data_IF_684144485737
#
_entry.id   IF_684144485737
#
_cell.length_a   1.000
_cell.length_b   1.000
_cell.length_c   1.000
_cell.angle_alpha   90.00
_cell.angle_beta   90.00
_cell.angle_gamma   90.00
#
_symmetry.space_group_name_H-M   'P 1'
#
loop_
_entity.id
_entity.type
_entity.pdbx_description
1 polymer ?
#
# COMPACT_ATOMS: atom_id res chain seq x y z
N UNK A 1 4.82 -42.06 23.82
CA UNK A 1 5.42 -41.09 22.94
C UNK A 1 5.01 -39.49 23.68
N UNK A 2 5.89 -39.01 24.33
CA UNK A 2 5.80 -37.77 24.82
C UNK A 2 6.81 -36.86 23.85
N UNK A 3 6.25 -36.38 22.88
CA UNK A 3 6.89 -35.46 21.88
C UNK A 3 7.29 -34.20 23.03
N UNK A 4 8.50 -34.29 23.04
CA UNK A 4 9.39 -32.98 23.61
C UNK A 4 8.43 -31.65 23.00
N UNK A 5 7.89 -31.33 24.15
CA UNK A 5 7.57 -29.31 23.85
C UNK A 5 8.41 -28.85 23.31
N UNK A 6 9.72 -28.91 22.18
CA UNK A 6 10.32 -28.34 22.27
C UNK A 6 10.06 -26.83 21.10
N UNK A 7 10.68 -25.68 21.12
CA UNK A 7 10.00 -24.68 21.65
C UNK A 7 10.26 -24.61 19.58
N UNK A 8 9.97 -24.41 18.71
CA UNK A 8 9.75 -24.40 17.36
C UNK A 8 11.05 -23.07 16.60
N UNK A 9 10.19 -22.27 17.38
CA UNK A 9 10.36 -20.87 16.41
C UNK A 9 12.08 -20.59 16.73
N UNK A 10 13.06 -20.84 17.41
CA UNK A 10 14.33 -20.52 17.38
C UNK A 10 14.94 -21.40 16.49
N UNK A 11 14.85 -22.63 16.75
CA UNK A 11 15.49 -23.20 14.84
C UNK A 11 14.68 -22.76 13.87
N UNK A 12 13.77 -22.46 13.47
CA UNK A 12 13.42 -22.05 12.08
C UNK A 12 13.59 -20.89 12.08
N UNK A 13 13.76 -19.48 12.73
CA UNK A 13 14.46 -18.31 12.78
C UNK A 13 16.13 -18.36 11.80
N UNK A 14 16.45 -19.57 12.95
CA UNK A 14 17.86 -19.60 12.67
C UNK A 14 18.13 -20.27 11.27
N UNK A 15 17.15 -21.21 10.71
CA UNK A 15 17.38 -21.68 9.21
C UNK A 15 17.00 -20.82 8.02
N UNK A 16 16.09 -19.83 8.51
CA UNK A 16 15.82 -18.89 7.86
C UNK A 16 16.82 -17.93 7.64
N UNK A 17 17.77 -17.42 8.64
CA UNK A 17 18.88 -16.84 8.34
C UNK A 17 19.72 -17.34 8.05
N UNK A 18 20.25 -18.60 7.62
CA UNK A 18 21.15 -19.39 7.01
C UNK A 18 20.86 -19.61 5.48
N UNK A 19 19.30 -19.38 5.44
CA UNK A 19 19.10 -19.55 3.87
C UNK A 19 18.41 -18.35 2.98
N UNK A 20 18.57 -16.81 3.62
CA UNK A 20 17.89 -15.94 2.88
C UNK A 20 18.66 -15.25 2.52
N UNK A 21 18.54 -14.25 1.57
CA UNK A 21 19.32 -12.45 1.87
C UNK A 21 19.34 -12.18 3.29
N UNK A 22 20.00 -11.06 3.86
CA UNK A 22 19.64 -10.49 4.99
C UNK A 22 19.42 -8.50 5.09
N UNK A 23 18.08 -8.98 3.73
CA UNK A 23 17.52 -7.69 3.28
C UNK A 23 16.11 -7.00 4.31
N UNK A 24 16.10 -8.05 5.22
CA UNK A 24 14.80 -7.71 5.92
C UNK A 24 15.33 -8.60 7.61
N UNK A 25 15.02 -7.73 8.46
CA UNK A 25 15.37 -8.27 10.45
C UNK A 25 13.71 -7.70 10.77
N UNK A 26 13.28 -9.55 10.43
CA UNK A 26 11.87 -9.64 11.19
C UNK A 26 12.02 -9.66 12.70
N UNK A 27 10.48 -9.62 13.03
CA UNK A 27 10.95 -10.09 14.32
C UNK A 27 10.78 -11.72 14.72
N UNK A 28 10.99 -12.52 15.92
CA UNK A 28 11.43 -13.62 15.74
C UNK A 28 10.42 -14.55 15.96
N UNK A 29 8.84 -14.11 15.30
CA UNK A 29 7.69 -14.84 15.21
C UNK A 29 7.43 -15.84 13.93
N UNK A 30 7.08 -16.97 14.01
CA UNK A 30 7.11 -17.96 12.71
C UNK A 30 5.75 -18.28 12.84
N UNK A 31 4.93 -17.06 11.84
CA UNK A 31 3.48 -17.88 11.51
C UNK A 31 3.25 -18.57 10.88
N UNK A 32 1.96 -19.78 11.49
CA UNK A 32 1.74 -21.00 10.34
C UNK A 32 1.05 -20.76 9.82
N UNK A 33 -0.85 -20.24 10.57
CA UNK A 33 -1.96 -20.35 9.96
C UNK A 33 -2.37 -18.91 10.36
N UNK A 34 -3.48 -18.28 9.41
CA UNK A 34 -4.12 -17.25 9.92
C UNK A 34 -5.73 -17.07 10.11
N UNK A 35 -6.50 -16.46 9.99
CA UNK A 35 -7.87 -16.23 10.22
C UNK A 35 -8.02 -14.91 10.62
N UNK A 36 -9.16 -14.10 9.88
CA UNK A 36 -9.79 -12.73 10.32
C UNK A 36 -8.55 -11.97 10.62
N UNK A 37 -8.42 -11.16 11.66
CA UNK A 37 -7.62 -10.24 12.14
C UNK A 37 -6.25 -11.26 13.21
N UNK A 38 -6.73 -12.12 13.27
CA UNK A 38 -5.44 -13.32 13.67
C UNK A 38 -4.05 -14.11 13.11
N UNK A 39 -3.58 -14.40 13.43
CA UNK A 39 -2.29 -14.78 13.03
C UNK A 39 -1.72 -16.23 14.39
N UNK A 40 -1.31 -17.15 13.73
CA UNK A 40 -0.91 -18.34 14.58
C UNK A 40 0.73 -18.75 14.67
N UNK A 41 1.15 -18.59 15.14
CA UNK A 41 2.59 -19.01 15.20
C UNK A 41 2.97 -20.43 14.98
N UNK A 42 3.92 -21.31 14.72
CA UNK A 42 3.93 -22.51 14.42
C UNK A 42 4.66 -23.42 16.16
N UNK A 43 4.74 -22.56 17.37
CA UNK A 43 4.52 -23.22 18.82
C UNK A 43 2.71 -22.57 19.14
N UNK A 44 2.20 -22.58 18.38
CA UNK A 44 0.46 -22.59 18.52
C UNK A 44 0.32 -21.01 19.52
N UNK A 45 0.98 -19.98 19.87
CA UNK A 45 0.67 -18.33 20.19
C UNK A 45 0.22 -17.84 18.93
N UNK A 46 -1.18 -17.55 19.60
CA UNK A 46 -2.06 -16.56 18.64
C UNK A 46 -1.66 -14.83 18.78
N UNK A 47 -1.21 -13.72 17.59
CA UNK A 47 -1.15 -12.69 17.54
C UNK A 47 -2.43 -12.15 16.73
N UNK A 48 -2.85 -10.71 17.64
CA UNK A 48 -3.48 -9.41 16.69
C UNK A 48 -2.27 -9.57 15.33
N UNK A 49 -3.12 -9.39 14.46
CA UNK A 49 -2.05 -9.01 12.79
C UNK A 49 -2.57 -7.14 13.22
N UNK A 50 -1.50 -5.99 13.46
CA UNK A 50 -1.72 -4.81 13.35
C UNK A 50 -1.02 -4.18 12.50
N UNK A 51 -0.67 -5.65 11.69
CA UNK A 51 0.30 -4.66 10.02
C UNK A 51 -0.45 -4.74 8.90
N UNK A 52 -0.94 -6.25 8.90
CA UNK A 52 -2.05 -6.92 7.78
C UNK A 52 -1.30 -6.54 6.57
N UNK A 53 0.32 -7.08 6.42
CA UNK A 53 0.69 -7.15 5.52
C UNK A 53 1.27 -5.73 4.41
N UNK A 54 1.07 -5.10 5.04
CA UNK A 54 1.37 -3.57 4.92
C UNK A 54 -0.30 -2.97 4.05
N UNK A 55 -1.23 -3.04 4.57
CA UNK A 55 -2.19 -3.15 4.15
C UNK A 55 -2.85 -4.39 2.88
N UNK A 56 -2.03 -5.13 2.75
CA UNK A 56 -2.48 -5.64 1.38
C UNK A 56 -3.31 -6.64 2.40
N UNK A 57 -3.72 -7.08 3.62
CA UNK A 57 -4.87 -7.96 4.14
C UNK A 57 -5.86 -7.03 4.31
N UNK A 58 -6.51 -5.93 3.48
CA UNK A 58 -7.65 -5.19 4.26
C UNK A 58 -9.26 -5.80 4.63
N UNK A 59 -9.55 -7.33 3.78
CA UNK A 59 -9.92 -8.10 3.86
C UNK A 59 -9.77 -9.14 5.00
N UNK A 60 -9.51 -9.30 5.80
CA UNK A 60 -8.70 -10.29 6.71
C UNK A 60 -7.71 -11.24 5.94
N UNK A 61 -7.32 -12.34 6.65
CA UNK A 61 -6.95 -13.47 6.33
C UNK A 61 -7.49 -14.02 6.43
N UNK A 62 -7.50 -15.03 4.92
CA UNK A 62 -7.97 -15.98 4.04
C UNK A 62 -9.59 -15.72 4.38
N UNK A 63 -9.74 -14.47 3.38
CA UNK A 63 -12.00 -14.36 3.86
C UNK A 63 -12.41 -15.06 2.54
N UNK A 64 -13.71 -15.91 3.79
CA UNK A 64 -13.98 -17.00 2.92
C UNK A 64 -14.46 -16.66 1.14
N UNK A 65 -14.99 -15.35 0.43
CA UNK A 65 -15.12 -15.31 -0.79
C UNK A 65 -14.34 -15.07 -1.95
N UNK A 66 -13.39 -14.92 -1.27
CA UNK A 66 -11.64 -14.12 -2.04
C UNK A 66 -10.97 -15.76 -2.25
N UNK A 67 -10.97 -16.84 -0.96
CA UNK A 67 -10.55 -18.07 -1.42
C UNK A 67 -11.72 -18.89 -1.89
N UNK A 68 -12.83 -18.88 -2.16
CA UNK A 68 -13.40 -19.18 -3.15
C UNK A 68 -13.35 -19.01 -4.50
N UNK A 69 -13.58 -18.04 -4.77
CA UNK A 69 -12.90 -17.27 -5.95
C UNK A 69 -11.63 -17.98 -6.48
N UNK A 70 -10.66 -18.37 -5.53
CA UNK A 70 -9.05 -18.24 -5.97
C UNK A 70 -9.31 -20.05 -6.15
N UNK A 71 -9.79 -20.96 -5.21
CA UNK A 71 -9.97 -22.11 -5.90
C UNK A 71 -10.75 -22.34 -7.08
N UNK A 72 -11.74 -21.63 -6.92
CA UNK A 72 -12.76 -22.25 -8.31
C UNK A 72 -12.29 -21.52 -9.52
N UNK A 73 -11.29 -20.45 -9.72
CA UNK A 73 -10.16 -20.58 -10.69
C UNK A 73 -8.93 -21.27 -11.03
N UNK A 74 -8.29 -21.66 -10.25
CA UNK A 74 -6.94 -22.84 -10.12
C UNK A 74 -7.35 -23.85 -10.55
N UNK A 75 -9.02 -24.51 -10.52
CA UNK A 75 -9.60 -25.42 -11.11
C UNK A 75 -10.17 -25.38 -12.46
N UNK A 76 -9.36 -24.51 -12.99
CA UNK A 76 -10.35 -24.40 -14.43
C UNK A 76 -9.12 -23.55 -15.34
N UNK A 77 -8.30 -22.72 -14.85
CA UNK A 77 -7.31 -22.03 -15.82
C UNK A 77 -6.25 -20.85 -14.89
N UNK A 78 -5.17 -21.62 -14.97
CA UNK A 78 -3.95 -20.06 -14.04
C UNK A 78 -2.97 -19.56 -15.08
N UNK A 79 -3.29 -19.70 -15.96
CA UNK A 79 -2.68 -18.28 -17.34
C UNK A 79 -2.44 -18.82 -18.16
N UNK A 80 -2.47 -17.91 -19.24
CA UNK A 80 -2.59 -17.63 -20.89
C UNK A 80 -1.90 -16.62 -21.26
N UNK A 81 -0.79 -15.62 -20.59
CA UNK A 81 -0.31 -14.77 -20.92
C UNK A 81 -1.24 -13.57 -21.57
N UNK A 82 -0.60 -12.86 -22.21
CA UNK A 82 -1.41 -11.52 -22.66
C UNK A 82 -1.48 -11.59 -24.61
N UNK A 83 -1.33 -12.91 -24.74
CA UNK A 83 -1.25 -13.61 -26.28
C UNK A 83 -2.83 -14.25 -26.22
N UNK A 84 -3.04 -14.00 -25.46
CA UNK A 84 -4.51 -15.01 -25.41
C UNK A 84 -5.53 -13.96 -24.54
N UNK A 85 -6.43 -13.81 -24.96
CA UNK A 85 -7.72 -13.47 -23.93
C UNK A 85 -8.14 -14.74 -23.53
N UNK A 86 -9.00 -14.33 -22.02
CA UNK A 86 -9.51 -15.24 -21.13
C UNK A 86 -10.67 -14.42 -20.42
N UNK A 87 -11.92 -15.53 -19.92
CA UNK A 87 -13.12 -14.54 -19.50
C UNK A 87 -12.89 -14.10 -17.95
N UNK A 88 -11.58 -13.95 -17.16
CA UNK A 88 -12.04 -12.86 -16.43
C UNK A 88 -11.31 -11.82 -16.68
N UNK A 89 -10.37 -11.43 -17.41
CA UNK A 89 -9.98 -10.42 -18.35
C UNK A 89 -10.92 -9.00 -17.88
N UNK A 90 -11.83 -8.82 -19.12
CA UNK A 90 -12.35 -7.96 -19.24
C UNK A 90 -13.57 -7.69 -17.83
N UNK A 91 -13.89 -8.77 -17.45
CA UNK A 91 -14.58 -8.19 -16.25
C UNK A 91 -13.59 -7.86 -15.21
N UNK A 92 -12.56 -7.94 -14.97
CA UNK A 92 -12.04 -7.40 -14.21
C UNK A 92 -11.38 -5.70 -14.14
N UNK A 93 -11.09 -5.47 -15.60
CA UNK A 93 -10.99 -4.87 -15.89
C UNK A 93 -11.95 -3.67 -15.79
N UNK A 94 -13.24 -3.83 -16.35
CA UNK A 94 -14.36 -2.88 -16.01
C UNK A 94 -15.08 -2.50 -15.19
N UNK A 95 -14.74 -3.67 -13.89
CA UNK A 95 -14.94 -3.58 -12.47
C UNK A 95 -14.39 -2.59 -11.90
N UNK A 96 -12.82 -2.66 -11.98
CA UNK A 96 -11.77 -1.87 -11.62
C UNK A 96 -12.05 -0.51 -12.18
N UNK A 97 -12.07 -0.45 -13.57
CA UNK A 97 -12.36 0.88 -14.20
C UNK A 97 -13.38 1.50 -13.37
N UNK A 98 -14.62 1.03 -13.24
CA UNK A 98 -16.48 1.51 -12.83
C UNK A 98 -15.79 1.82 -11.33
N UNK A 99 -15.21 1.66 -10.63
CA UNK A 99 -14.94 1.73 -9.55
C UNK A 99 -13.98 2.87 -9.30
N UNK A 100 -13.40 2.76 -9.96
CA UNK A 100 -12.22 4.56 -10.27
C UNK A 100 -12.85 5.47 -10.75
N UNK A 101 -13.76 5.12 -11.65
CA UNK A 101 -14.58 6.69 -12.11
C UNK A 101 -13.38 6.57 -13.49
N UNK A 102 -12.58 5.82 -13.83
CA UNK A 102 -11.67 5.51 -15.17
C UNK A 102 -12.42 5.17 -15.93
N UNK A 103 -11.74 4.80 -17.74
CA UNK A 103 -11.97 4.31 -18.86
C UNK A 103 -11.37 3.10 -19.20
N UNK A 104 -9.90 2.93 -18.72
CA UNK A 104 -9.14 1.87 -18.83
C UNK A 104 -8.40 1.54 -17.82
N UNK A 105 -7.70 0.51 -17.64
CA UNK A 105 -7.30 -0.46 -16.56
C UNK A 105 -5.91 -1.26 -17.63
N UNK A 106 -4.95 -1.10 -16.73
CA UNK A 106 -3.61 -1.67 -17.36
C UNK A 106 -3.29 -2.45 -16.09
N UNK A 107 -3.83 -3.81 -15.91
CA UNK A 107 -3.44 -4.75 -14.97
C UNK A 107 -1.62 -4.82 -14.80
N UNK A 108 -1.29 -5.30 -13.43
CA UNK A 108 0.39 -5.91 -13.25
C UNK A 108 0.36 -7.02 -12.37
N UNK A 109 1.09 -7.45 -11.72
CA UNK A 109 1.70 -8.20 -10.71
C UNK A 109 1.73 -7.24 -9.31
N UNK A 110 2.92 -6.30 -9.23
CA UNK A 110 3.44 -5.66 -8.16
C UNK A 110 3.28 -4.28 -8.43
N UNK A 111 3.51 -3.88 -6.75
CA UNK A 111 2.95 -2.26 -6.82
C UNK A 111 4.06 -1.58 -7.79
N UNK A 112 5.00 -2.23 -7.79
CA UNK A 112 6.69 -1.74 -8.13
C UNK A 112 6.45 -1.54 -9.42
N UNK A 113 5.81 -2.46 -10.21
CA UNK A 113 5.19 -2.40 -11.80
C UNK A 113 4.53 -1.76 -12.57
N UNK A 114 3.52 -1.76 -11.55
CA UNK A 114 2.53 -0.61 -11.39
C UNK A 114 3.18 0.88 -11.67
N UNK A 115 3.89 1.39 -10.41
CA UNK A 115 4.30 2.53 -9.86
C UNK A 115 5.23 2.55 -11.60
N UNK A 116 6.25 1.80 -12.33
CA UNK A 116 7.16 1.74 -13.63
C UNK A 116 6.37 1.94 -15.08
N UNK A 117 4.97 1.22 -14.92
CA UNK A 117 4.23 1.32 -15.79
C UNK A 117 3.48 2.76 -15.81
N UNK A 118 2.88 3.54 -14.90
CA UNK A 118 2.77 4.67 -14.59
C UNK A 118 4.22 5.82 -15.14
N UNK A 119 4.73 5.84 -14.72
CA UNK A 119 6.40 6.84 -15.37
C UNK A 119 6.00 6.49 -16.49
N UNK A 120 6.43 5.48 -17.04
CA UNK A 120 6.29 4.99 -18.52
C UNK A 120 5.33 5.75 -19.47
N UNK A 121 3.81 5.62 -18.72
CA UNK A 121 2.75 6.45 -19.35
C UNK A 121 2.81 7.65 -19.29
N UNK A 122 2.96 8.36 -17.96
CA UNK A 122 3.26 9.48 -17.90
C UNK A 122 4.40 10.37 -18.54
N UNK A 123 5.33 9.33 -19.27
CA UNK A 123 6.69 10.47 -20.01
C UNK A 123 5.87 10.19 -21.37
N UNK A 124 5.79 8.99 -22.07
CA UNK A 124 4.75 8.90 -23.10
C UNK A 124 3.60 10.18 -23.54
N UNK A 125 2.99 10.11 -22.53
CA UNK A 125 1.88 11.40 -23.02
C UNK A 125 2.22 12.51 -22.39
N UNK A 126 3.40 12.66 -22.37
CA UNK A 126 4.39 13.91 -22.01
C UNK A 126 4.92 14.37 -23.74
N UNK A 127 5.34 13.40 -24.24
CA UNK A 127 6.07 12.87 -25.74
C UNK A 127 4.79 13.36 -26.47
N UNK A 128 3.45 12.71 -26.36
CA UNK A 128 2.89 12.41 -27.96
C UNK A 128 0.97 13.43 -27.41
N UNK A 129 1.17 13.75 -25.91
CA UNK A 129 0.25 14.95 -25.90
C UNK A 129 0.56 16.04 -25.51
N UNK A 130 1.49 16.29 -24.50
CA UNK A 130 1.86 17.29 -23.99
C UNK A 130 2.94 17.98 -24.95
N UNK A 131 3.48 17.55 -25.49
CA UNK A 131 4.38 17.83 -27.01
C UNK A 131 5.80 17.96 -25.99
N UNK A 132 6.23 17.73 -25.09
CA UNK A 132 7.42 17.99 -24.47
C UNK A 132 8.52 17.28 -25.06
N UNK A 133 9.45 17.97 -25.28
CA UNK A 133 10.73 17.54 -25.81
C UNK A 133 11.44 16.17 -25.82
N UNK A 134 11.81 15.60 -26.89
CA UNK A 134 12.14 14.14 -26.76
C UNK A 134 13.15 14.24 -25.33
N UNK A 135 13.32 13.21 -24.28
CA UNK A 135 14.14 12.84 -23.00
C UNK A 135 14.61 14.13 -22.19
N UNK A 136 13.23 14.96 -22.38
CA UNK A 136 13.00 16.19 -21.30
C UNK A 136 11.43 15.66 -20.39
N UNK A 137 11.36 14.68 -20.39
CA UNK A 137 9.94 14.66 -20.09
C UNK A 137 10.47 14.32 -18.42
N UNK A 138 10.11 15.19 -16.84
CA UNK A 138 10.13 15.03 -15.42
C UNK A 138 8.96 15.00 -14.99
N UNK A 139 9.51 14.01 -13.99
CA UNK A 139 8.24 13.80 -12.83
C UNK A 139 8.39 14.21 -11.40
N UNK A 140 7.71 15.38 -10.61
CA UNK A 140 7.75 15.49 -9.95
C UNK A 140 7.36 14.55 -8.73
N UNK A 141 8.04 14.25 -7.72
CA UNK A 141 8.19 13.53 -6.30
C UNK A 141 8.19 14.06 -5.02
N UNK A 142 7.04 13.50 -3.79
CA UNK A 142 7.65 14.05 -2.60
C UNK A 142 8.69 13.69 -2.19
N UNK A 143 9.33 14.41 -1.18
CA UNK A 143 10.21 13.70 -0.19
C UNK A 143 9.54 12.45 0.98
N UNK A 144 10.12 11.57 1.15
CA UNK A 144 9.43 10.81 2.14
C UNK A 144 9.27 9.80 1.48
N UNK A 145 8.92 9.67 -0.10
CA UNK A 145 8.24 8.63 -0.52
C UNK A 145 8.93 7.20 -0.92
N UNK A 146 7.43 6.21 -0.32
CA UNK A 146 7.75 4.98 -1.16
C UNK A 146 6.89 4.53 -2.10
N UNK A 147 7.88 4.03 -3.34
CA UNK A 147 6.95 3.66 -4.28
C UNK A 147 7.66 2.18 -5.09
N UNK A 148 8.13 1.68 -4.33
CA UNK A 148 8.88 0.54 -4.83
C UNK A 148 10.19 0.08 -4.50
N UNK A 149 11.18 -0.72 -4.69
CA UNK A 149 12.71 -0.62 -5.04
C UNK A 149 13.41 -0.98 -5.92
N UNK A 150 12.58 -0.66 -7.25
CA UNK A 150 13.21 -0.81 -8.66
C UNK A 150 14.55 -0.05 -8.50
N UNK A 151 14.96 -0.38 -9.50
CA UNK A 151 16.65 1.03 -10.26
C UNK A 151 16.35 2.06 -10.30
N UNK A 152 14.28 2.18 -11.05
CA UNK A 152 14.24 3.58 -11.43
C UNK A 152 13.71 4.08 -10.41
N UNK A 153 12.87 3.72 -9.36
CA UNK A 153 12.30 3.95 -8.47
C UNK A 153 12.96 4.48 -7.08
N UNK A 154 14.01 3.97 -6.56
CA UNK A 154 15.27 4.06 -5.98
C UNK A 154 16.16 5.26 -6.31
N UNK A 155 15.90 5.96 -7.65
CA UNK A 155 16.59 6.88 -7.59
C UNK A 155 15.94 8.36 -7.68
N UNK A 156 15.02 8.35 -7.24
CA UNK A 156 14.06 9.57 -6.39
C UNK A 156 13.64 9.18 -5.03
N UNK A 157 13.77 8.16 -4.19
CA UNK A 157 13.72 7.76 -2.94
C UNK A 157 14.83 8.58 -2.53
N UNK A 158 14.56 9.17 -1.04
CA UNK A 158 15.13 10.05 -0.18
C UNK A 158 15.44 9.34 1.11
N UNK A 159 15.49 7.84 0.86
CA UNK A 159 16.00 7.13 2.11
C UNK A 159 17.12 7.12 1.91
N UNK A 160 18.42 6.88 2.30
CA UNK A 160 19.63 6.89 2.16
C UNK A 160 19.78 5.26 2.20
N UNK A 161 18.93 4.00 2.96
CA UNK A 161 19.26 2.57 3.11
C UNK A 161 18.82 2.13 2.13
N UNK A 162 17.42 3.03 1.44
CA UNK A 162 16.74 2.42 -0.05
C UNK A 162 17.83 2.67 -1.34
N UNK A 163 18.41 3.94 -1.28
CA UNK A 163 19.13 4.37 -2.22
C UNK A 163 20.76 4.05 -2.29
N UNK A 164 21.53 4.37 -1.37
CA UNK A 164 23.12 3.80 -1.10
C UNK A 164 23.22 2.88 -2.50
N UNK A 165 24.36 2.81 -2.66
CA UNK A 165 25.08 1.91 -3.71
C UNK A 165 24.53 1.02 -4.81
N UNK A 166 23.38 1.91 -5.25
CA UNK A 166 21.91 1.33 -5.90
C UNK A 166 22.26 1.74 -7.71
N UNK A 167 22.97 2.91 -7.71
CA UNK A 167 23.27 3.82 -9.21
C UNK A 167 23.94 2.83 -10.12
N UNK A 168 24.10 3.42 -11.49
CA UNK A 168 23.48 4.90 -11.91
C UNK A 168 22.16 5.29 -11.64
N UNK A 169 21.63 6.16 -11.72
CA UNK A 169 20.28 6.61 -10.94
C UNK A 169 19.58 7.13 -12.63
N UNK A 170 18.44 6.50 -12.63
CA UNK A 170 17.69 7.33 -14.13
C UNK A 170 17.40 8.29 -13.74
N UNK A 171 17.56 9.43 -14.55
CA UNK A 171 17.12 11.23 -14.40
C UNK A 171 15.87 10.94 -14.58
N UNK A 172 15.50 12.19 -14.85
CA UNK A 172 14.23 13.31 -14.97
C UNK A 172 12.94 13.17 -13.90
N UNK A 173 13.55 13.57 -12.31
CA UNK A 173 12.93 13.45 -11.54
C UNK A 173 13.34 14.92 -10.32
N UNK A 174 12.05 15.37 -9.93
CA UNK A 174 12.24 16.57 -9.28
C UNK A 174 11.73 16.20 -8.40
N UNK A 175 12.56 16.36 -6.45
CA UNK A 175 11.91 15.81 -5.00
C UNK A 175 11.85 17.49 -4.48
N UNK A 176 10.59 17.64 -3.95
CA UNK A 176 9.98 18.16 -3.07
C UNK A 176 9.12 17.87 -1.74
N UNK A 177 9.34 18.86 -0.39
CA UNK A 177 8.93 18.80 0.73
C UNK A 177 7.41 18.08 -0.02
N UNK A 178 7.34 16.94 1.17
CA UNK A 178 5.72 16.40 1.40
C UNK A 178 4.74 17.34 1.93
N UNK A 179 3.46 17.81 1.20
CA UNK A 179 2.78 18.84 1.72
C UNK A 179 2.40 20.23 1.47
N UNK A 180 4.12 20.56 1.09
CA UNK A 180 4.84 22.23 0.22
C UNK A 180 3.56 22.37 -0.85
N UNK A 181 2.71 22.79 -1.03
CA UNK A 181 2.37 23.27 -2.27
C UNK A 181 3.01 24.11 -3.40
N UNK A 182 3.43 25.02 -2.44
CA UNK A 182 4.27 26.21 -2.58
C UNK A 182 6.00 25.91 -3.76
N UNK A 183 6.02 25.29 -2.82
CA UNK A 183 7.45 24.29 -3.08
C UNK A 183 7.10 23.39 -4.50
N UNK A 184 6.13 22.79 -4.81
CA UNK A 184 5.38 21.79 -5.22
C UNK A 184 5.21 23.00 -6.89
N UNK A 185 4.77 23.86 -6.74
CA UNK A 185 4.39 24.80 -7.90
C UNK A 185 5.81 25.49 -8.42
N UNK A 186 6.54 25.72 -8.05
CA UNK A 186 7.77 26.37 -8.24
C UNK A 186 8.61 24.89 -9.16
N UNK A 187 8.18 23.81 -8.44
CA UNK A 187 9.16 22.46 -9.34
C UNK A 187 8.52 22.35 -10.46
N UNK A 188 7.27 22.99 -10.75
CA UNK A 188 6.61 22.73 -11.94
C UNK A 188 7.27 23.70 -13.31
N UNK A 189 7.36 22.74 -14.42
CA UNK A 189 8.20 23.45 -15.47
C UNK A 189 7.47 22.76 -17.06
N UNK A 190 7.89 23.40 -17.97
CA UNK A 190 6.77 22.59 -19.42
C UNK A 190 7.67 21.46 -19.29
N UNK A 191 8.51 20.76 -19.12
CA UNK A 191 9.09 19.51 -19.51
C UNK A 191 8.30 18.60 -18.17
N UNK A 192 7.61 19.14 -16.89
CA UNK A 192 6.86 18.23 -16.26
C UNK A 192 5.87 17.58 -16.89
N UNK A 193 5.89 16.32 -17.39
CA UNK A 193 5.17 15.73 -17.06
C UNK A 193 3.56 15.06 -16.43
N UNK A 194 4.07 15.01 -14.94
CA UNK A 194 3.19 14.74 -13.99
C UNK A 194 4.02 14.55 -12.22
N UNK A 195 2.76 14.83 -11.34
CA UNK A 195 2.94 14.90 -10.13
C UNK A 195 2.82 13.64 -9.44
N UNK A 196 3.35 12.76 -9.24
CA UNK A 196 3.37 11.20 -8.42
C UNK A 196 3.62 11.29 -6.99
N UNK A 197 2.39 10.81 -6.04
CA UNK A 197 2.39 11.16 -5.00
C UNK A 197 1.06 10.12 -4.00
N UNK A 198 2.23 9.75 -2.79
CA UNK A 198 1.32 9.08 -1.97
C UNK A 198 0.28 9.76 -1.24
N UNK A 199 -0.79 9.52 -1.24
CA UNK A 199 -2.36 10.53 -0.85
C UNK A 199 -1.81 10.50 0.75
N UNK A 200 -0.97 9.34 1.35
CA UNK A 200 -0.69 9.55 2.58
C UNK A 200 0.45 8.58 2.54
N UNK A 201 1.40 8.68 3.04
CA UNK A 201 2.26 8.08 3.27
C UNK A 201 2.71 7.28 4.05
N UNK A 202 2.41 5.99 3.72
CA UNK A 202 2.82 5.30 4.28
C UNK A 202 3.82 4.52 5.50
N UNK A 203 5.03 4.48 4.67
CA UNK A 203 6.40 3.69 5.08
C UNK A 203 7.01 5.05 6.46
N UNK A 204 7.03 6.26 6.05
CA UNK A 204 7.14 7.35 6.74
C UNK A 204 6.75 7.23 8.04
N UNK A 205 5.57 6.19 8.60
CA UNK A 205 5.07 6.79 9.75
C UNK A 205 4.08 6.82 9.82
N UNK A 206 2.92 6.81 8.07
CA UNK A 206 1.64 7.04 8.56
C UNK A 206 1.38 8.77 8.33
N UNK A 207 2.33 9.57 7.49
CA UNK A 207 2.14 10.86 7.02
C UNK A 207 0.76 11.21 6.26
N UNK A 208 -0.16 12.21 7.15
CA UNK A 208 -1.20 12.72 6.38
C UNK A 208 -0.41 14.28 6.14
N UNK A 209 -1.36 14.64 5.01
CA UNK A 209 -0.88 16.21 4.00
C UNK A 209 -1.47 16.73 5.23
N UNK A 210 -1.20 18.44 5.01
CA UNK A 210 -2.01 19.24 5.30
C UNK A 210 -3.32 19.34 4.81
N UNK A 211 -4.73 19.64 5.98
CA UNK A 211 -5.78 20.16 4.54
C UNK A 211 -5.89 20.85 3.65
N UNK A 212 -6.47 20.18 2.50
CA UNK A 212 -6.11 21.11 1.17
C UNK A 212 -4.86 21.29 0.26
N UNK A 213 -4.28 20.12 1.08
CA UNK A 213 -2.95 19.96 -0.01
C UNK A 213 -3.26 18.85 -1.52
N UNK A 214 -4.28 17.76 -1.19
CA UNK A 214 -4.53 17.01 -2.32
C UNK A 214 -5.51 17.97 -3.62
N UNK A 215 -6.50 18.48 -2.97
CA UNK A 215 -6.80 19.61 -3.65
C UNK A 215 -6.45 20.61 -4.47
N UNK A 216 -5.39 20.77 -3.70
CA UNK A 216 -4.21 22.14 -4.93
C UNK A 216 -3.10 21.55 -5.29
N UNK A 217 -3.15 20.22 -5.15
CA UNK A 217 -2.36 19.20 -6.24
C UNK A 217 -3.10 19.31 -7.46
N UNK A 218 -4.28 19.06 -7.05
CA UNK A 218 -5.11 18.82 -8.42
C UNK A 218 -5.47 19.95 -8.90
N UNK A 219 -5.47 20.81 -8.38
CA UNK A 219 -5.76 22.25 -8.91
C UNK A 219 -4.44 22.94 -10.09
N UNK A 220 -3.40 22.37 -9.07
CA UNK A 220 -2.27 22.82 -10.24
C UNK A 220 -1.71 21.88 -11.19
N UNK A 221 -1.88 20.66 -10.99
CA UNK A 221 -1.81 19.84 -12.29
C UNK A 221 -2.38 20.13 -13.18
N UNK A 222 -4.24 20.36 -12.84
CA UNK A 222 -4.68 20.49 -14.12
C UNK A 222 -4.59 22.31 -14.98
N UNK A 223 -4.21 23.59 -14.17
CA UNK A 223 -3.78 24.63 -14.69
C UNK A 223 -2.43 24.70 -15.30
N UNK A 224 -1.85 23.75 -14.90
CA UNK A 224 -0.06 23.51 -15.75
C UNK A 224 -0.18 22.49 -16.73
N UNK A 225 -1.49 21.62 -17.20
CA UNK A 225 -1.53 20.01 -17.96
C UNK A 225 -0.47 19.55 -17.48
N UNK A 226 -0.34 18.49 -16.32
CA UNK A 226 0.30 18.46 -16.05
C UNK A 226 -0.50 16.93 -15.38
N UNK A 227 0.20 15.83 -15.46
CA UNK A 227 -0.94 14.57 -14.67
C UNK A 227 -0.94 14.57 -13.16
N UNK A 228 -2.03 14.22 -12.64
CA UNK A 228 -1.87 13.94 -11.39
C UNK A 228 -1.82 12.38 -11.06
N UNK A 229 -0.98 11.72 -10.13
CA UNK A 229 -0.47 10.46 -10.27
C UNK A 229 -1.02 10.38 -8.76
N UNK A 230 -2.01 9.01 -8.36
CA UNK A 230 -1.82 8.97 -7.13
C UNK A 230 -1.31 7.67 -6.91
N UNK A 231 -0.43 7.29 -5.78
CA UNK A 231 -0.06 6.08 -5.69
C UNK A 231 -1.34 5.49 -4.41
N UNK A 232 -2.06 5.09 -4.50
CA UNK A 232 -3.00 4.44 -3.94
C UNK A 232 -2.78 2.85 -3.44
N UNK A 233 -1.58 1.87 -3.74
CA UNK A 233 -1.14 1.12 -3.32
C UNK A 233 -1.28 0.76 -2.04
N UNK A 234 -1.12 1.48 -0.83
CA UNK A 234 -1.66 1.28 0.26
C UNK A 234 -2.67 1.87 1.12
N UNK A 235 -3.05 3.01 0.64
CA UNK A 235 -3.76 3.64 1.31
C UNK A 235 -5.27 3.82 0.51
N UNK A 236 -5.35 3.05 -0.17
CA UNK A 236 -6.60 3.00 -1.18
C UNK A 236 -7.56 1.40 -0.39
N UNK A 237 -8.57 0.98 -1.56
CA UNK A 237 -9.39 0.25 -1.29
C UNK A 237 -9.97 -0.21 0.28
N UNK A 238 -10.89 1.33 0.84
CA UNK A 238 -11.10 0.53 2.03
C UNK A 238 -10.32 1.26 3.26
N UNK A 239 -8.89 1.58 3.16
CA UNK A 239 -7.79 1.31 4.37
C UNK A 239 -8.61 2.77 5.26
N UNK A 240 -8.78 3.99 4.45
CA UNK A 240 -8.71 5.33 4.99
C UNK A 240 -9.64 5.51 5.57
N UNK A 241 -11.24 4.55 5.31
CA UNK A 241 -12.61 4.83 5.45
C UNK A 241 -13.28 5.53 4.54
N UNK A 242 -12.74 5.73 3.26
CA UNK A 242 -13.52 6.05 1.86
C UNK A 242 -12.38 4.72 1.00
N UNK A 243 -13.10 4.65 -0.42
CA UNK A 243 -12.61 4.02 -1.31
C UNK A 243 -10.91 4.34 -1.82
N UNK A 244 -11.00 5.19 -1.99
CA UNK A 244 -9.59 5.72 -2.12
C UNK A 244 -9.36 6.79 -1.17
N UNK A 245 -8.37 6.53 -0.99
CA UNK A 245 -7.80 8.27 0.25
C UNK A 245 -7.54 9.78 -0.24
N UNK A 246 -7.89 9.88 -1.71
CA UNK A 246 -8.11 10.75 -2.55
C UNK A 246 -10.07 11.18 -2.26
N UNK A 247 -10.50 10.41 -2.18
CA UNK A 247 -11.97 10.62 -2.11
C UNK A 247 -12.49 11.47 -1.13
N UNK A 248 -11.53 11.05 0.46
CA UNK A 248 -11.76 12.37 1.95
C UNK A 248 -11.69 13.57 1.07
N UNK A 249 -11.12 14.20 0.29
CA UNK A 249 -10.73 15.15 0.31
C UNK A 249 -11.77 15.72 -1.58
N UNK A 250 -12.32 14.94 -2.00
CA UNK A 250 -13.39 15.01 -3.01
C UNK A 250 -12.17 15.32 -4.15
N UNK A 251 -11.12 14.64 -4.52
CA UNK A 251 -10.12 14.20 -5.46
C UNK A 251 -10.28 13.25 -6.26
N UNK A 252 -10.16 13.41 -7.89
CA UNK A 252 -10.05 12.56 -8.87
C UNK A 252 -8.87 12.55 -9.49
N UNK A 253 -7.56 11.88 -8.96
CA UNK A 253 -6.24 12.04 -9.90
C UNK A 253 -6.53 11.32 -11.19
N UNK A 254 -5.86 11.72 -12.20
CA UNK A 254 -5.55 11.57 -13.26
C UNK A 254 -4.91 9.79 -13.66
N UNK A 255 -4.17 9.58 -12.54
CA UNK A 255 -4.28 7.93 -12.87
C UNK A 255 -4.41 7.43 -11.03
N UNK A 256 -5.03 6.24 -11.15
CA UNK A 256 -4.92 5.58 -9.72
C UNK A 256 -4.01 4.40 -10.30
N UNK A 257 -2.59 4.24 -9.01
CA UNK A 257 -1.98 3.11 -9.10
C UNK A 257 -2.33 2.27 -7.90
N UNK A 258 -3.05 1.06 -7.87
CA UNK A 258 -3.12 -0.11 -7.12
C UNK A 258 -2.78 -1.18 -7.30
N UNK A 259 -2.49 -1.42 -5.70
CA UNK A 259 -2.23 -2.62 -5.48
C UNK A 259 -2.26 -3.56 -4.24
N UNK A 260 -1.44 -4.25 -3.73
CA UNK A 260 -1.71 -4.85 -2.33
C UNK A 260 -3.09 -5.10 -1.86
N UNK A 261 -3.75 -5.01 -1.09
CA UNK A 261 -5.09 -5.25 -1.15
C UNK A 261 -6.07 -5.58 -2.19
N UNK A 262 -5.36 -5.18 -3.53
CA UNK A 262 -6.22 -5.15 -4.85
C UNK A 262 -6.38 -7.29 -4.76
N UNK A 263 -5.29 -8.13 -4.59
CA UNK A 263 -4.97 -8.92 -4.54
C UNK A 263 -5.44 -9.97 -3.10
N UNK A 264 -6.51 -9.25 -2.47
CA UNK A 264 -6.96 -9.82 -0.94
C UNK A 264 -6.45 -10.40 -0.39
N UNK A 265 -4.72 -10.44 -0.24
CA UNK A 265 -4.03 -11.45 0.41
C UNK A 265 -3.80 -12.63 -0.18
N UNK A 266 -4.16 -12.92 -1.25
CA UNK A 266 -3.76 -14.68 -1.60
C UNK A 266 -2.75 -14.25 -3.03
N UNK A 267 -2.94 -13.60 -3.64
CA UNK A 267 -2.13 -13.35 -5.00
C UNK A 267 -1.66 -12.14 -5.25
N UNK A 268 -0.30 -11.45 -5.86
CA UNK A 268 0.39 -10.39 -6.06
C UNK A 268 -0.99 -10.10 -7.56
N UNK A 269 -2.01 -9.07 -7.04
CA UNK A 269 -1.97 -8.13 -8.28
C UNK A 269 -1.72 -6.57 -8.25
N UNK A 270 -1.78 -6.08 -9.36
CA UNK A 270 -1.72 -4.61 -9.29
C UNK A 270 -2.28 -3.85 -10.24
N UNK A 271 -2.58 -2.83 -10.60
CA UNK A 271 -3.14 -1.88 -11.80
C UNK A 271 -2.72 -0.23 -11.87
N UNK A 272 -3.05 -0.11 -13.59
CA UNK A 272 -3.34 1.35 -13.67
C UNK A 272 -4.28 1.90 -13.60
N UNK A 273 -4.82 2.22 -13.33
CA UNK A 273 -6.49 3.23 -14.36
C UNK A 273 -6.84 4.34 -14.43
N UNK A 274 -6.71 4.85 -15.34
CA UNK A 274 -6.91 6.08 -15.75
C UNK A 274 -7.94 6.23 -17.09
N UNK A 275 -8.42 7.23 -17.98
CA UNK A 275 -8.67 7.54 -19.07
C UNK A 275 -8.28 7.26 -20.06
N UNK A 276 -9.01 7.55 -20.94
CA UNK A 276 -8.32 7.13 -22.51
C UNK A 276 -7.29 7.89 -23.25
N UNK A 277 -7.67 9.01 -22.88
CA UNK A 277 -6.71 9.79 -23.16
C UNK A 277 -5.09 10.10 -22.88
N UNK A 278 -5.06 9.58 -21.51
CA UNK A 278 -4.04 8.97 -20.97
C UNK A 278 -3.17 7.43 -21.17
N UNK A 279 -4.35 6.71 -20.70
CA UNK A 279 -3.32 4.96 -20.78
C UNK A 279 -3.79 4.68 -21.96
N UNK A 280 -4.49 5.61 -23.03
CA UNK A 280 -4.67 4.91 -24.58
C UNK A 280 -3.26 5.60 -25.43
N UNK A 281 -2.67 6.24 -24.97
CA UNK A 281 -0.84 6.57 -25.46
C UNK A 281 -0.25 5.03 -25.82
N UNK A 282 -0.59 3.86 -24.93
CA UNK A 282 -0.30 2.61 -25.58
C UNK A 282 -0.56 1.65 -26.32
N UNK A 283 0.82 1.45 -27.42
CA UNK A 283 0.39 0.73 -28.41
C UNK A 283 0.71 -0.67 -28.35
N UNK A 284 0.22 -2.08 -29.03
CA UNK A 284 0.95 -3.23 -28.46
C UNK A 284 2.02 -3.64 -29.06
N UNK A 285 2.98 -3.91 -27.72
CA UNK A 285 4.23 -4.43 -28.05
C UNK A 285 4.98 -3.08 -27.31
N UNK A 286 4.40 -2.28 -27.11
CA UNK A 286 5.48 -1.00 -26.26
C UNK A 286 5.40 -1.36 -24.49
N UNK A 287 4.50 -2.33 -23.96
CA UNK A 287 4.81 -2.63 -23.04
C UNK A 287 3.34 -3.82 -22.42
N UNK A 288 3.71 -4.14 -21.57
CA UNK A 288 3.23 -5.88 -20.69
C UNK A 288 3.85 -6.38 -19.76
N UNK A 289 3.38 -8.10 -19.73
CA UNK A 289 3.83 -8.43 -18.88
C UNK A 289 3.42 -9.58 -18.57
N UNK A 290 4.33 -11.34 -18.16
CA UNK A 290 3.89 -12.05 -18.59
C UNK A 290 3.13 -13.00 -17.90
N UNK A 291 2.62 -12.27 -16.70
CA UNK A 291 1.52 -12.94 -15.48
C UNK A 291 0.43 -11.72 -15.20
N UNK A 292 0.92 -10.06 -15.37
CA UNK A 292 -0.07 -8.98 -15.52
C UNK A 292 -1.51 -9.24 -16.07
N UNK A 293 -2.42 -9.20 -15.05
CA UNK A 293 -3.69 -9.61 -15.54
C UNK A 293 -4.06 -11.29 -15.88
N UNK A 294 -3.73 -11.99 -15.42
CA UNK A 294 -3.51 -13.16 -15.24
C UNK A 294 -4.90 -13.95 -14.58
N UNK A 295 -5.51 -15.10 -15.02
CA UNK A 295 -7.00 -15.26 -14.76
C UNK A 295 -7.08 -15.50 -13.40
N UNK A 296 -6.40 -15.68 -12.43
CA UNK A 296 -6.47 -15.95 -11.03
C UNK A 296 -6.63 -15.11 -10.05
N UNK A 297 -5.27 -14.14 -10.65
CA UNK A 297 -5.47 -12.17 -10.23
C UNK A 297 -6.52 -11.79 -10.37
N UNK A 298 -7.24 -12.24 -11.53
CA UNK A 298 -8.03 -10.97 -12.18
C UNK A 298 -9.76 -11.60 -11.57
N UNK A 299 -9.68 -13.25 -11.20
CA UNK A 299 -10.64 -13.67 -10.76
C UNK A 299 -10.85 -12.86 -8.88
N UNK A 300 -10.15 -12.86 -8.28
CA UNK A 300 -9.64 -12.58 -6.87
C UNK A 300 -10.06 -10.80 -7.14
N UNK A 301 -9.20 -10.17 -7.99
CA UNK A 301 -9.51 -8.67 -7.81
C UNK A 301 -10.63 -8.56 -8.24
N UNK A 302 -11.43 -9.06 -8.89
CA UNK A 302 -12.85 -8.52 -9.33
C UNK A 302 -13.99 -8.73 -8.01
N UNK A 303 -13.48 -9.91 -7.51
CA UNK A 303 -14.64 -10.51 -5.57
C UNK A 303 -13.75 -9.41 -4.58
N UNK A 304 -12.46 -8.71 -4.57
CA UNK A 304 -11.92 -7.49 -3.56
C UNK A 304 -13.44 -6.58 -4.21
N UNK A 305 -13.39 -5.68 -5.63
CA UNK A 305 -13.91 -5.01 -6.34
C UNK A 305 -15.60 -5.00 -5.57
N UNK A 306 -15.52 -6.34 -5.88
CA UNK A 306 -17.71 -6.92 -5.60
C UNK A 306 -17.72 -6.30 -3.94
N UNK A 307 -16.78 -7.07 -3.24
CA UNK A 307 -16.58 -6.12 -1.71
C UNK A 307 -16.48 -5.39 -1.36
N UNK A 308 -15.80 -4.01 -1.89
CA UNK A 308 -15.76 -2.97 -1.75
C UNK A 308 -17.24 -1.64 -2.58
N UNK A 309 -17.29 -2.60 -3.97
CA UNK A 309 -18.85 -1.80 -3.88
C UNK A 309 -20.24 -2.12 -2.91
N UNK A 310 -19.93 -2.70 -2.30
CA UNK A 310 -20.40 -2.76 -0.71
C UNK A 310 -21.12 -1.66 0.25
N UNK A 311 -19.68 -1.01 0.25
CA UNK A 311 -19.50 0.11 0.88
C UNK A 311 -18.94 -0.36 2.90
N UNK A 312 -19.45 -2.12 2.94
CA UNK A 312 -19.05 -2.27 4.50
C UNK A 312 -17.59 -2.12 5.12
N UNK A 313 -16.76 -2.26 4.34
CA UNK A 313 -15.43 -2.46 4.88
C UNK A 313 -15.22 -0.71 4.89
N UNK A 314 -15.34 0.04 3.87
CA UNK A 314 -14.92 1.55 3.99
C UNK A 314 -15.77 2.23 5.33
N UNK A 315 -17.01 1.75 5.65
CA UNK A 315 -17.89 2.37 6.58
C UNK A 315 -17.43 2.00 8.07
N UNK A 316 -16.53 0.21 7.92
CA UNK A 316 -16.05 -0.07 9.21
C UNK A 316 -14.78 0.58 9.35
N UNK A 317 -14.13 0.91 8.31
CA UNK A 317 -12.69 1.37 8.84
C UNK A 317 -12.66 3.08 8.93
N UNK A 318 -14.26 3.53 8.78
CA UNK A 318 -14.27 5.11 9.66
C UNK A 318 -14.64 4.89 10.23
N UNK A 319 -15.50 3.98 10.97
CA UNK A 319 -16.28 3.99 12.59
C UNK A 319 -15.25 3.51 13.54
N UNK A 320 -14.99 2.69 12.99
CA UNK A 320 -13.62 1.45 14.04
C UNK A 320 -12.56 2.28 14.04
N UNK A 321 -12.03 3.17 13.23
CA UNK A 321 -11.10 3.91 12.82
C UNK A 321 -10.84 5.21 13.97
N UNK A 322 -12.04 6.09 14.00
CA UNK A 322 -12.46 7.07 14.90
C UNK A 322 -12.24 6.63 16.05
N UNK A 323 -13.03 5.10 16.13
CA UNK A 323 -12.63 5.08 18.06
C UNK A 323 -10.77 4.62 18.53
N UNK A 324 -10.36 3.98 17.07
CA UNK A 324 -9.01 3.61 17.15
C UNK A 324 -8.01 5.01 17.73
N UNK A 325 -8.10 5.86 17.02
CA UNK A 325 -7.30 7.56 17.11
C UNK A 325 -7.78 7.96 18.17
N UNK A 326 -9.19 7.94 18.65
CA UNK A 326 -9.30 8.27 19.80
C UNK A 326 -8.67 7.73 21.25
N UNK A 327 -8.86 6.21 20.98
CA UNK A 327 -8.51 5.56 22.49
C UNK A 327 -7.34 5.71 22.00
N UNK A 328 -6.12 5.77 20.97
CA UNK A 328 -4.85 5.80 20.91
C UNK A 328 -4.25 7.34 21.27
N UNK A 329 -5.02 8.39 20.92
CA UNK A 329 -5.13 9.81 21.44
C UNK A 329 -4.79 10.05 23.13
N UNK A 330 -5.98 9.52 23.83
CA UNK A 330 -6.05 9.37 25.08
C UNK A 330 -4.43 8.68 25.73
N UNK A 331 -3.83 8.26 24.80
CA UNK A 331 -2.28 7.42 25.58
C UNK A 331 -1.43 8.89 24.92
N UNK A 332 -1.25 9.76 24.35
CA UNK A 332 -0.61 11.08 24.22
C UNK A 332 -0.26 11.57 25.66
N UNK A 333 1.01 12.01 25.97
CA UNK A 333 1.23 12.46 27.30
C UNK A 333 1.89 11.36 28.30
N UNK A 334 0.73 9.67 27.79
CA UNK A 334 1.34 8.84 28.41
C UNK A 334 2.07 7.82 27.87
N UNK A 335 3.58 8.25 27.39
CA UNK A 335 4.31 7.67 26.66
C UNK A 335 4.32 7.85 25.16
N UNK A 336 3.21 8.11 24.49
CA UNK A 336 3.24 8.78 23.18
C UNK A 336 3.12 9.94 23.38
N UNK A 337 3.77 10.80 22.19
CA UNK A 337 4.31 12.03 21.81
C UNK A 337 2.59 12.45 20.70
N UNK A 338 2.62 11.80 19.67
CA UNK A 338 1.38 11.85 18.86
C UNK A 338 1.23 10.82 18.55
N UNK A 339 -0.30 10.96 17.46
CA UNK A 339 -1.08 9.77 16.91
C UNK A 339 -1.40 10.72 15.51
N UNK A 340 -1.66 10.11 14.73
CA UNK A 340 -2.09 10.41 13.21
C UNK A 340 -2.59 9.77 12.39
N UNK A 341 -3.15 9.48 11.23
CA UNK A 341 -3.70 8.84 10.54
C UNK A 341 -5.54 8.71 9.59
N UNK A 342 -5.73 8.14 9.26
CA UNK A 342 -6.81 8.12 8.93
C UNK A 342 -7.61 6.25 8.80
N UNK A 343 -8.84 6.40 9.27
CA UNK A 343 -9.74 5.15 9.24
C UNK A 343 -8.83 4.21 9.94
N UNK A 344 -8.89 2.77 9.39
CA UNK A 344 -8.11 1.57 10.35
C UNK A 344 -6.62 1.57 10.28
N UNK A 345 -5.86 3.22 10.18
CA UNK A 345 -4.34 2.80 10.16
C UNK A 345 -3.79 4.29 10.77
N UNK A 346 -3.10 3.88 11.67
CA UNK A 346 -2.54 5.12 12.62
C UNK A 346 -0.76 4.65 12.57
N UNK A 347 -0.64 5.98 12.35
CA UNK A 347 1.14 6.59 12.88
C UNK A 347 0.80 6.78 14.43
N UNK A 348 1.74 6.04 15.20
CA UNK A 348 1.72 6.29 16.66
C UNK A 348 3.33 6.74 17.27
N UNK A 349 3.77 8.05 17.55
CA UNK A 349 5.11 7.79 17.98
C UNK A 349 5.62 7.61 19.42
N UNK A 350 6.06 6.71 19.35
CA UNK A 350 6.55 6.60 21.14
C UNK A 350 7.66 7.54 21.75
N UNK A 351 7.41 7.73 22.83
CA UNK A 351 8.62 8.60 23.50
C UNK A 351 10.07 7.95 23.33
N UNK A 352 11.28 8.67 22.84
CA UNK A 352 12.03 7.99 22.63
C UNK A 352 12.78 7.74 23.51
N UNK A 353 12.47 8.72 24.56
CA UNK A 353 13.36 8.53 25.86
C UNK A 353 12.62 7.23 27.00
N UNK A 354 11.30 6.66 26.61
CA UNK A 354 11.00 5.10 27.33
C UNK A 354 11.22 4.26 26.66
N UNK A 355 11.62 4.07 25.42
CA UNK A 355 11.78 3.18 24.29
C UNK A 355 11.65 3.16 22.84
N UNK A 356 12.30 2.38 22.16
CA UNK A 356 12.88 2.21 20.76
C UNK A 356 11.59 2.07 19.93
N UNK A 357 10.93 2.39 18.99
CA UNK A 357 9.92 1.58 18.42
C UNK A 357 10.37 -0.12 17.91
N UNK A 358 11.55 -0.71 17.72
CA UNK A 358 11.74 -2.21 17.80
C UNK A 358 11.46 -2.89 19.01
N UNK A 359 12.06 -2.37 20.18
CA UNK A 359 11.53 -2.64 21.79
C UNK A 359 10.31 -2.44 22.03
N UNK A 360 8.90 -1.66 21.52
CA UNK A 360 8.26 -1.37 21.48
C UNK A 360 7.23 -2.75 20.90
N UNK A 361 7.12 -3.05 19.48
CA UNK A 361 7.24 -4.38 18.53
C UNK A 361 7.22 -5.33 19.41
N UNK A 362 8.51 -5.78 20.06
CA UNK A 362 9.31 -6.57 20.62
C UNK A 362 8.14 -7.32 21.86
N UNK A 363 7.78 -6.21 22.79
CA UNK A 363 7.17 -6.14 24.02
C UNK A 363 5.40 -6.49 23.54
N UNK A 364 5.27 -5.97 22.38
CA UNK A 364 3.63 -6.23 22.04
C UNK A 364 3.23 -7.55 21.83
N UNK A 365 4.80 -7.84 20.76
CA UNK A 365 4.69 -9.47 20.50
C UNK A 365 4.64 -10.26 21.79
N UNK A 366 5.01 -9.83 22.32
CA UNK A 366 5.31 -10.52 23.76
C UNK A 366 3.76 -10.72 24.79
N UNK A 367 3.00 -10.01 24.07
CA UNK A 367 1.47 -9.66 24.52
C UNK A 367 0.34 -9.99 23.49
N UNK A 368 0.77 -10.32 22.59
CA UNK A 368 0.03 -11.26 21.21
C UNK A 368 -0.51 -10.16 20.18
N UNK A 369 0.28 -9.00 20.10
CA UNK A 369 0.56 -7.82 19.03
C UNK A 369 1.11 -7.98 18.23
N UNK A 370 1.03 -8.05 16.98
CA UNK A 370 1.92 -7.74 16.03
C UNK A 370 1.38 -6.61 15.13
N UNK A 371 2.72 -5.46 15.48
CA UNK A 371 2.82 -4.21 14.37
C UNK A 371 4.27 -3.90 13.90
N UNK A 372 4.68 -2.90 13.25
CA UNK A 372 5.84 -2.79 12.57
C UNK A 372 6.30 -1.30 12.82
N UNK A 373 7.30 -0.76 13.21
CA UNK A 373 8.16 0.46 13.50
C UNK A 373 8.84 1.08 12.48
N UNK A 374 8.31 2.24 12.01
CA UNK A 374 9.47 3.09 11.38
C UNK A 374 10.08 4.15 12.50
N UNK A 375 11.25 4.23 12.72
CA UNK A 375 11.94 4.75 13.68
C UNK A 375 11.51 4.65 14.83
N UNK A 376 10.92 5.41 15.11
CA UNK A 376 10.12 5.57 16.85
C UNK A 376 8.47 5.06 16.75
N UNK A 377 7.71 5.25 15.39
CA UNK A 377 6.45 5.14 15.11
C UNK A 377 6.29 3.71 14.71
N UNK A 378 5.19 3.27 15.18
CA UNK A 378 4.27 2.22 15.44
C UNK A 378 3.23 2.64 14.38
N UNK A 379 3.62 1.48 13.41
CA UNK A 379 2.26 1.70 12.53
C UNK A 379 1.30 0.61 12.90
N UNK A 380 0.17 0.84 13.23
CA UNK A 380 -0.72 0.30 13.52
C UNK A 380 -2.22 0.02 12.48
N UNK A 381 -1.97 -0.82 11.33
CA UNK A 381 -2.80 -0.88 10.57
C UNK A 381 -3.47 -2.80 10.53
N UNK A 382 -4.41 -2.62 11.72
CA UNK A 382 -5.03 -4.01 11.45
C UNK A 382 -6.02 -4.40 9.70
N UNK A 383 -6.42 -5.56 9.86
CA UNK A 383 -7.61 -5.96 8.60
C UNK A 383 -8.72 -5.11 9.06
N UNK A 384 -9.17 -4.84 8.14
CA UNK A 384 -10.93 -3.68 8.33
C UNK A 384 -12.16 -4.70 8.84
N UNK A 385 -11.75 -6.15 9.02
CA UNK A 385 -12.57 -7.40 9.17
C UNK A 385 -12.85 -7.51 10.72
N UNK A 386 -11.77 -6.30 11.90
CA UNK A 386 -11.58 -6.46 12.90
C UNK A 386 -12.65 -5.60 13.98
N UNK A 387 -12.61 -6.47 15.07
CA UNK A 387 -14.05 -6.40 15.46
C UNK A 387 -13.32 -5.02 16.71
N UNK A 388 -14.46 -4.65 17.90
CA UNK A 388 -13.82 -3.29 18.59
C UNK A 388 -13.43 -4.19 19.72
N UNK A 389 -13.76 -5.48 20.01
CA UNK A 389 -13.26 -5.85 21.44
C UNK A 389 -11.44 -6.43 20.83
N UNK A 390 -11.37 -6.68 19.30
CA UNK A 390 -9.49 -6.59 19.03
C UNK A 390 -9.26 -5.63 19.03
N UNK A 391 -10.09 -4.32 18.88
CA UNK A 391 -9.09 -3.06 18.75
C UNK A 391 -9.38 -3.02 20.18
N UNK A 392 -9.69 -2.82 21.91
CA UNK A 392 -10.04 -2.70 22.82
C UNK A 392 -8.39 -3.62 23.51
N UNK A 393 -8.38 -4.78 22.85
CA UNK A 393 -7.11 -5.84 22.88
C UNK A 393 -6.11 -5.10 22.51
N UNK A 394 -5.74 -4.84 21.20
CA UNK A 394 -5.10 -4.22 21.03
C UNK A 394 -4.13 -3.20 21.27
N UNK A 395 -5.31 -1.49 22.26
CA UNK A 395 -5.36 -0.65 22.52
C UNK A 395 -4.51 -1.04 24.22
N UNK A 396 -4.91 -1.60 24.84
CA UNK A 396 -4.74 -2.57 26.27
C UNK A 396 -3.08 -2.47 26.06
N UNK A 397 -2.79 -3.91 25.09
CA UNK A 397 -1.82 -4.08 25.15
C UNK A 397 -0.50 -2.93 24.95
N UNK A 398 -0.90 -1.96 24.37
CA UNK A 398 -0.24 -0.79 23.83
C UNK A 398 0.22 -0.10 25.04
N UNK A 399 -1.09 0.41 25.87
CA UNK A 399 -0.98 0.94 26.97
C UNK A 399 -0.04 0.81 27.92
N UNK A 400 -0.10 -0.95 27.93
CA UNK A 400 0.43 -1.84 29.02
C UNK A 400 1.84 -1.71 28.85
N UNK A 401 2.61 -1.78 27.28
CA UNK A 401 3.66 -1.54 26.92
C UNK A 401 4.41 -0.11 27.52
N UNK A 402 3.84 0.95 27.40
CA UNK A 402 3.92 2.49 27.65
C UNK A 402 3.93 2.27 29.42
N UNK A 403 3.79 2.06 29.85
CA UNK A 403 3.50 1.94 31.48
C UNK A 403 2.33 2.22 32.57
#
# INVERSE_FOLDING_TARGET
MIVDDLVRTPAAVADAERWTAHNYHPLPVVISSAEGAWVTDIDGKRYLDCLAGYSALNFGHRHPALIAAAHAQLDRLTLTSRAFVHDQFATFCRELAELCGKDLVLPMNTGAEAIETAIKVARKWGYKVKGVPHDKATIVVAEGNFHGRTTTIVSFSTDPEARADFGPYTPGFKIVPYGDLAALASAIDETTVAVLLEPIQGEQGVIVPPAGYLPGVRALCSAENVLFVADEIQSGLGRTGTTFACDDEGVVPDMYVLGKALGGGIVPVSAVAADQDVLGVLRPGEHGSTFGGNPLACAVATEVVGLLKTGEFQQRSAELGARLHADLGALVGHGLLAVRGRGLWAGVDIDPALMTGRTACERLAERGVLCKEYQSTLRVAPPLVITRKEIDFGINAIAEVLG
#
